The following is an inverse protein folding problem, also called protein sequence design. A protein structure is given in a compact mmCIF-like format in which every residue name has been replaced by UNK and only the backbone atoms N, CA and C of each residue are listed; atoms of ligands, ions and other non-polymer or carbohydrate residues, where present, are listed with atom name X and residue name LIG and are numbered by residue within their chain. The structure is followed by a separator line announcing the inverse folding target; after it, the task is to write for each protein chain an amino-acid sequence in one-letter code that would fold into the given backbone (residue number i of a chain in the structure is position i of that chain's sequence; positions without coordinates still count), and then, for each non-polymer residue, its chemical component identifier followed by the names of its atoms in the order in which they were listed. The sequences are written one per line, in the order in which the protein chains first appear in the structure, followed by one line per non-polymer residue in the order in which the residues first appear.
data_IF_801369732975
#
_entry.id   IF_801369732975
#
_cell.length_a   1.000
_cell.length_b   1.000
_cell.length_c   1.000
_cell.angle_alpha   90.00
_cell.angle_beta   90.00
_cell.angle_gamma   90.00
#
_symmetry.space_group_name_H-M   'P 1'
#
loop_
_entity.id
_entity.type
_entity.pdbx_description
1 polymer ?
#
# COMPACT_ATOMS: atom_id res chain seq x y z
N UNK A 1 15.28 2.55 -7.54
CA UNK A 1 15.13 2.61 -6.27
C UNK A 1 14.63 1.04 -5.74
N UNK A 2 15.26 0.38 -4.90
CA UNK A 2 15.08 -1.38 -4.69
C UNK A 2 13.74 -0.97 -3.92
N UNK A 3 12.76 -1.76 -3.62
CA UNK A 3 11.59 -2.11 -2.84
C UNK A 3 12.32 -2.25 -1.37
N UNK A 4 13.36 -2.98 -1.68
CA UNK A 4 14.30 -3.18 -0.05
C UNK A 4 14.65 -2.00 0.73
N UNK A 5 14.52 -1.15 0.11
CA UNK A 5 15.26 0.73 0.98
C UNK A 5 14.21 1.41 1.13
N UNK A 6 13.29 0.53 0.65
CA UNK A 6 11.85 1.46 1.43
C UNK A 6 11.30 0.63 2.83
N UNK A 7 11.83 -0.82 2.65
CA UNK A 7 11.35 -1.76 3.77
C UNK A 7 11.46 -1.27 4.99
N UNK A 8 13.19 -1.33 4.84
CA UNK A 8 14.03 -0.77 6.16
C UNK A 8 14.56 0.32 6.30
N UNK A 9 13.51 1.20 6.00
CA UNK A 9 14.41 2.66 6.26
C UNK A 9 13.31 3.27 7.07
N UNK A 10 14.09 4.16 8.73
CA UNK A 10 13.35 4.66 9.32
C UNK A 10 13.44 6.53 9.00
N UNK A 11 13.01 7.22 8.44
CA UNK A 11 12.96 8.64 8.94
C UNK A 11 13.73 9.16 9.97
N UNK A 12 14.95 9.75 10.04
CA UNK A 12 15.83 10.79 10.59
C UNK A 12 14.55 12.10 11.29
N UNK A 13 14.21 12.29 12.60
CA UNK A 13 13.48 13.37 13.06
C UNK A 13 14.30 14.92 12.11
N UNK A 14 13.60 15.71 11.80
CA UNK A 14 14.00 17.02 11.43
C UNK A 14 14.51 17.46 12.18
N UNK A 15 16.04 18.12 12.02
CA UNK A 15 16.95 19.07 12.84
C UNK A 15 16.12 20.28 13.55
N UNK A 16 15.75 19.98 14.74
CA UNK A 16 15.09 21.61 15.02
C UNK A 16 16.66 22.02 16.05
N UNK A 17 16.98 23.09 15.45
CA UNK A 17 17.89 23.97 15.88
C UNK A 17 17.67 24.36 17.18
N UNK A 18 17.95 24.01 18.37
CA UNK A 18 18.31 25.33 19.17
C UNK A 18 18.82 25.20 20.53
N UNK A 19 19.90 25.90 20.94
CA UNK A 19 21.18 26.05 21.69
C UNK A 19 20.36 26.17 23.16
N UNK A 20 20.06 25.40 24.25
CA UNK A 20 21.60 25.54 25.68
C UNK A 20 21.21 24.85 26.73
N UNK A 21 22.19 24.96 27.38
CA UNK A 21 22.53 24.24 28.86
C UNK A 21 22.80 22.42 28.98
N UNK A 22 23.74 22.92 29.80
CA UNK A 22 24.88 21.45 30.40
C UNK A 22 24.31 21.80 32.06
N UNK A 23 24.11 20.39 32.70
CA UNK A 23 25.18 20.04 33.28
C UNK A 23 24.54 18.44 34.46
N UNK A 24 25.08 17.80 34.55
CA UNK A 24 24.91 16.84 35.52
C UNK A 24 23.71 15.66 35.30
N UNK A 25 23.84 14.38 35.51
CA UNK A 25 24.63 13.14 36.79
C UNK A 25 24.66 12.05 36.05
N UNK A 26 25.75 11.14 36.53
CA UNK A 26 26.18 10.02 36.21
C UNK A 26 25.03 8.95 36.66
N UNK A 27 25.35 7.60 36.25
CA UNK A 27 25.13 6.28 36.63
C UNK A 27 23.56 5.93 36.06
N UNK A 28 23.30 4.81 35.57
CA UNK A 28 22.82 3.66 35.86
C UNK A 28 22.93 2.86 34.09
N UNK A 29 24.11 1.77 33.85
CA UNK A 29 23.89 0.12 33.56
C UNK A 29 23.98 1.00 31.71
N UNK A 30 24.62 0.27 31.04
CA UNK A 30 24.47 0.10 29.73
C UNK A 30 23.43 -1.19 29.67
N UNK A 31 22.93 -1.10 28.82
CA UNK A 31 22.35 -2.42 28.18
C UNK A 31 22.52 -2.07 27.23
N UNK A 32 23.25 -2.36 26.06
CA UNK A 32 23.19 -1.66 24.54
C UNK A 32 22.25 -1.22 24.00
N UNK A 33 21.80 -0.25 24.06
CA UNK A 33 20.65 -0.02 23.12
C UNK A 33 21.45 0.62 21.91
N UNK A 34 21.21 -0.47 21.16
CA UNK A 34 21.39 -0.39 19.82
C UNK A 34 21.13 0.81 18.84
N UNK A 35 21.94 1.70 18.92
CA UNK A 35 21.74 3.05 17.95
C UNK A 35 22.21 2.71 16.36
N UNK A 36 21.28 2.90 15.91
CA UNK A 36 21.47 3.43 14.38
C UNK A 36 22.35 3.25 13.25
N UNK A 37 21.51 2.17 12.38
CA UNK A 37 22.59 1.87 11.15
C UNK A 37 21.32 0.80 10.32
N UNK A 38 20.93 1.38 8.75
CA UNK A 38 19.97 0.75 8.04
C UNK A 38 20.32 -0.81 7.50
N UNK A 39 21.23 -1.18 8.47
CA UNK A 39 21.52 -2.28 7.99
C UNK A 39 20.79 -3.95 9.23
N UNK A 40 20.22 -5.13 8.74
CA UNK A 40 19.54 -5.15 9.43
C UNK A 40 20.05 -6.51 10.16
N UNK A 41 20.09 -6.51 11.73
CA UNK A 41 20.46 -7.08 12.38
C UNK A 41 21.15 -8.68 12.25
N UNK A 42 22.58 -8.40 12.76
CA UNK A 42 23.14 -9.73 11.78
C UNK A 42 22.57 -11.05 11.84
N UNK A 43 21.88 -11.23 13.30
CA UNK A 43 21.35 -12.87 13.89
C UNK A 43 19.90 -12.99 12.52
N UNK A 44 19.55 -11.89 11.94
CA UNK A 44 18.48 -12.26 10.46
C UNK A 44 19.19 -12.19 9.51
N UNK A 45 20.57 -12.22 9.29
CA UNK A 45 21.24 -12.66 7.68
C UNK A 45 20.94 -13.65 7.05
N UNK A 46 20.47 -14.77 8.02
CA UNK A 46 20.03 -16.29 7.24
C UNK A 46 18.82 -16.01 6.77
N UNK A 47 18.53 -15.35 7.56
CA UNK A 47 16.50 -15.17 7.28
C UNK A 47 16.45 -14.43 5.96
N UNK A 48 17.10 -13.13 6.05
CA UNK A 48 17.38 -12.34 4.86
C UNK A 48 17.78 -13.09 3.52
N UNK A 49 18.71 -13.80 3.59
CA UNK A 49 19.12 -14.61 2.36
C UNK A 49 18.36 -15.27 2.08
N UNK A 50 17.78 -16.48 2.85
CA UNK A 50 16.66 -17.33 2.56
C UNK A 50 15.43 -16.35 1.92
N UNK A 51 14.83 -15.48 2.31
CA UNK A 51 13.62 -14.68 1.84
C UNK A 51 14.14 -13.90 0.37
N UNK A 52 15.39 -12.96 -0.09
CA UNK A 52 16.03 -12.91 -1.17
C UNK A 52 16.13 -14.09 -2.25
N UNK A 53 16.31 -15.48 -2.14
CA UNK A 53 16.32 -16.59 -2.57
C UNK A 53 14.89 -17.11 -3.33
N UNK A 54 14.28 -16.60 -2.54
CA UNK A 54 12.41 -17.54 -2.35
C UNK A 54 12.48 -18.61 -1.70
N UNK A 55 13.52 -19.09 -0.28
CA UNK A 55 13.00 -19.96 0.30
C UNK A 55 12.29 -19.46 1.72
N UNK A 56 10.87 -19.44 1.26
CA UNK A 56 9.98 -18.99 2.39
C UNK A 56 10.16 -19.34 3.72
N UNK A 57 9.80 -20.97 3.43
CA UNK A 57 9.56 -21.39 4.58
C UNK A 57 11.55 -21.67 5.58
N UNK A 58 12.06 -21.45 4.98
CA UNK A 58 13.93 -21.38 5.83
C UNK A 58 13.60 -20.07 6.44
N UNK A 59 13.07 -18.76 5.30
CA UNK A 59 13.34 -17.52 6.12
C UNK A 59 12.47 -17.43 7.40
N UNK A 60 11.65 -18.21 7.39
CA UNK A 60 10.52 -18.22 8.45
C UNK A 60 10.77 -18.71 9.76
N UNK A 61 11.67 -20.22 9.25
CA UNK A 61 12.16 -20.84 10.42
C UNK A 61 13.19 -19.79 11.36
N UNK A 62 14.05 -19.47 10.09
CA UNK A 62 15.00 -18.53 10.86
C UNK A 62 14.85 -17.26 11.69
N UNK A 63 13.68 -16.60 11.09
CA UNK A 63 13.10 -15.50 11.42
C UNK A 63 12.49 -15.27 12.93
N UNK A 64 11.71 -16.67 12.82
CA UNK A 64 10.70 -16.90 14.46
C UNK A 64 11.51 -16.50 15.78
N UNK A 65 12.56 -17.38 15.80
CA UNK A 65 12.57 -17.36 17.17
C UNK A 65 13.62 -15.73 17.38
N UNK A 66 13.09 -14.77 16.59
CA UNK A 66 14.07 -13.46 16.81
C UNK A 66 12.80 -12.47 16.49
N UNK A 67 11.33 -12.70 16.50
CA UNK A 67 10.32 -11.53 16.72
C UNK A 67 9.60 -11.25 17.96
N UNK A 68 10.05 -11.57 19.13
CA UNK A 68 9.94 -10.81 20.25
C UNK A 68 11.27 -9.80 20.21
N UNK A 69 11.94 -9.67 19.45
CA UNK A 69 13.45 -9.05 19.82
C UNK A 69 13.67 -8.04 18.56
N UNK A 70 13.34 -8.48 17.70
CA UNK A 70 13.76 -7.74 16.46
C UNK A 70 12.59 -7.47 15.79
N UNK A 71 11.91 -6.29 15.34
CA UNK A 71 11.07 -5.89 14.06
C UNK A 71 10.68 -6.53 13.14
N UNK A 72 11.92 -6.75 12.61
CA UNK A 72 12.58 -7.02 11.29
C UNK A 72 12.31 -8.56 10.84
N UNK A 73 12.23 -9.52 12.22
CA UNK A 73 11.99 -10.78 11.79
C UNK A 73 10.60 -10.66 12.16
N UNK A 74 9.44 -9.71 12.27
CA UNK A 74 8.25 -10.31 12.47
C UNK A 74 7.89 -9.38 10.89
N UNK A 75 8.64 -8.67 10.66
CA UNK A 75 8.58 -8.34 8.87
C UNK A 75 8.52 -9.54 8.08
N UNK A 76 9.86 -10.34 8.35
CA UNK A 76 10.58 -11.24 7.52
C UNK A 76 10.04 -12.17 7.77
N UNK A 77 8.76 -12.70 8.72
CA UNK A 77 8.20 -13.81 8.93
C UNK A 77 7.18 -13.35 8.00
N UNK A 78 6.00 -11.96 8.11
CA UNK A 78 4.73 -11.81 7.65
C UNK A 78 4.82 -12.20 5.88
N UNK A 79 6.45 -10.64 5.41
CA UNK A 79 6.56 -10.51 3.96
C UNK A 79 6.39 -12.44 3.61
N UNK A 80 7.04 -13.49 3.90
CA UNK A 80 7.66 -14.98 3.71
C UNK A 80 6.26 -15.54 4.29
N UNK A 81 5.55 -15.21 4.83
CA UNK A 81 4.08 -16.07 4.89
C UNK A 81 3.07 -15.70 3.98
N UNK A 82 3.24 -14.28 3.37
CA UNK A 82 2.25 -13.64 2.09
C UNK A 82 2.37 -14.41 0.78
N UNK A 83 4.32 -14.38 0.74
CA UNK A 83 4.74 -14.64 -0.49
C UNK A 83 4.29 -16.33 -0.65
N UNK A 84 4.22 -17.26 0.11
CA UNK A 84 3.85 -18.41 0.51
C UNK A 84 2.01 -18.59 0.78
N UNK A 85 1.53 -17.51 0.61
CA UNK A 85 -0.22 -17.40 0.64
C UNK A 85 -0.89 -18.15 1.74
N UNK A 86 -0.02 -17.84 2.92
CA UNK A 86 -0.52 -18.18 4.07
C UNK A 86 -0.73 -16.83 4.98
N UNK A 87 -1.69 -16.59 4.55
CA UNK A 87 -2.16 -14.81 5.22
C UNK A 87 -2.84 -14.66 6.62
N UNK A 88 -3.34 -16.14 7.24
CA UNK A 88 -3.41 -16.05 8.20
C UNK A 88 -2.72 -15.61 9.61
N UNK A 89 -1.45 -16.40 9.06
CA UNK A 89 0.34 -16.70 9.46
C UNK A 89 0.57 -14.75 10.01
N UNK A 90 0.62 -14.46 8.39
CA UNK A 90 0.95 -13.17 7.84
C UNK A 90 0.26 -12.20 8.54
N UNK A 91 -0.85 -12.36 8.72
CA UNK A 91 -1.83 -11.18 9.74
C UNK A 91 -1.03 -11.02 11.02
N UNK A 92 -1.01 -12.36 11.92
CA UNK A 92 -0.40 -12.01 13.12
C UNK A 92 1.13 -11.51 12.93
N UNK A 93 1.86 -11.58 12.40
CA UNK A 93 3.34 -11.08 12.33
C UNK A 93 2.83 -9.31 11.84
N UNK A 94 2.65 -8.96 10.97
CA UNK A 94 1.94 -7.75 10.81
C UNK A 94 1.03 -7.18 11.62
N UNK A 95 0.26 -7.28 12.58
CA UNK A 95 -0.21 -7.03 13.46
C UNK A 95 0.60 -6.67 14.98
N UNK A 96 1.66 -7.88 15.08
CA UNK A 96 3.23 -7.45 16.09
C UNK A 96 3.48 -6.44 15.53
N UNK A 97 3.89 -7.06 14.44
CA UNK A 97 4.55 -5.71 13.69
C UNK A 97 4.56 -3.77 13.88
N UNK A 98 3.20 -4.01 13.71
CA UNK A 98 1.90 -2.90 13.94
C UNK A 98 2.32 -2.07 15.51
N UNK A 99 1.99 -2.99 16.51
CA UNK A 99 2.24 -2.80 17.84
C UNK A 99 3.42 -2.39 18.38
N UNK A 100 4.36 -2.61 17.52
CA UNK A 100 5.67 -2.16 17.67
C UNK A 100 6.32 -0.77 16.91
N UNK A 101 5.80 -1.25 15.75
CA UNK A 101 5.60 0.00 14.48
C UNK A 101 4.47 0.53 14.07
N UNK A 102 3.90 1.72 14.89
CA UNK A 102 2.74 1.88 14.39
C UNK A 102 2.56 2.48 12.96
N UNK A 103 2.75 2.38 11.72
CA UNK A 103 3.05 3.57 10.80
C UNK A 103 1.98 3.42 10.07
N UNK A 104 1.98 4.04 9.01
CA UNK A 104 0.35 3.70 8.05
C UNK A 104 0.80 3.11 6.99
N UNK A 105 2.32 2.57 7.00
CA UNK A 105 2.34 1.62 5.88
C UNK A 105 1.93 0.01 6.35
N UNK A 106 2.50 0.03 7.87
CA UNK A 106 2.26 -1.42 8.29
C UNK A 106 0.45 -1.51 8.24
N UNK A 107 -0.13 -0.62 8.70
CA UNK A 107 -2.17 -0.48 8.66
C UNK A 107 -2.44 -0.95 7.20
N UNK A 108 -1.60 -0.24 6.45
CA UNK A 108 -2.07 -0.51 4.71
C UNK A 108 -1.60 -1.78 4.54
N UNK A 109 -0.56 -2.78 5.03
CA UNK A 109 0.01 -4.36 5.10
C UNK A 109 -1.30 -5.07 6.06
N UNK A 110 -2.04 -4.64 6.68
CA UNK A 110 -3.29 -5.45 7.89
C UNK A 110 -3.95 -5.77 6.64
N UNK A 111 -4.38 -3.83 6.38
CA UNK A 111 -5.77 -4.25 5.33
C UNK A 111 -5.85 -4.95 4.05
N UNK A 112 -4.27 -4.71 3.42
CA UNK A 112 -4.75 -5.77 2.33
C UNK A 112 -4.40 -7.39 2.88
N UNK A 113 -3.30 -7.68 3.74
CA UNK A 113 -3.63 -9.26 4.12
C UNK A 113 -4.71 -9.83 4.99
N UNK A 114 -5.73 -8.46 5.24
CA UNK A 114 -7.26 -8.81 5.74
C UNK A 114 -7.91 -9.25 4.93
N UNK A 115 -8.42 -8.82 3.66
CA UNK A 115 -8.88 -9.09 2.46
C UNK A 115 -8.31 -10.23 1.69
N UNK A 116 -6.89 -10.68 1.86
CA UNK A 116 -6.31 -12.19 1.35
C UNK A 116 -6.48 -12.65 2.41
N UNK A 117 -7.23 -12.88 3.58
CA UNK A 117 -7.84 -13.81 4.62
C UNK A 117 -9.11 -13.83 3.97
N UNK A 118 -9.88 -13.33 3.50
CA UNK A 118 -11.18 -12.90 3.28
C UNK A 118 -12.26 -11.94 4.21
N UNK A 119 -11.29 -11.12 5.01
CA UNK A 119 -12.49 -10.59 5.76
C UNK A 119 -11.85 -8.74 5.50
N UNK A 120 -13.18 -8.75 4.26
CA UNK A 120 -13.02 -7.29 4.09
C UNK A 120 -13.29 -6.38 4.60
N UNK A 121 -14.27 -6.54 5.89
CA UNK A 121 -14.69 -5.47 6.94
C UNK A 121 -13.20 -5.00 7.53
N UNK A 122 -12.91 -5.95 8.21
CA UNK A 122 -11.14 -5.81 8.80
C UNK A 122 -10.24 -5.10 7.73
N UNK A 123 -10.50 -5.77 6.69
CA UNK A 123 -9.28 -4.69 5.99
C UNK A 123 -9.95 -3.49 5.47
N UNK A 124 -11.22 -2.80 5.40
CA UNK A 124 -11.72 -1.28 5.27
C UNK A 124 -10.92 -0.79 6.88
N UNK A 125 -11.41 -1.43 7.81
CA UNK A 125 -11.04 -0.66 9.44
C UNK A 125 -9.34 -0.47 9.63
N UNK A 126 -8.38 -1.44 8.91
CA UNK A 126 -7.33 -0.91 8.67
C UNK A 126 -7.03 0.08 7.81
N UNK A 127 -7.59 0.00 6.25
CA UNK A 127 -7.47 1.05 5.60
C UNK A 127 -7.44 2.31 6.24
N UNK A 128 -8.95 2.41 6.84
CA UNK A 128 -9.68 3.56 7.60
C UNK A 128 -8.30 4.18 8.72
N UNK A 129 -7.88 2.92 9.07
CA UNK A 129 -6.72 3.26 10.19
C UNK A 129 -5.12 3.77 9.81
N UNK A 130 -4.87 3.28 8.37
CA UNK A 130 -4.17 3.86 7.80
C UNK A 130 -4.27 5.44 7.43
N UNK A 131 -5.02 5.87 7.14
CA UNK A 131 -5.21 7.23 6.92
C UNK A 131 -5.14 8.03 7.77
N UNK A 132 -5.53 7.51 9.15
CA UNK A 132 -5.56 8.38 10.64
C UNK A 132 -3.91 8.04 10.80
N UNK A 133 -3.31 7.22 10.85
CA UNK A 133 -1.80 7.40 10.95
C UNK A 133 -1.26 8.37 10.03
N UNK A 134 -1.43 8.39 8.73
CA UNK A 134 -1.14 8.83 7.63
C UNK A 134 -1.31 10.64 7.50
N UNK A 135 -2.11 11.13 8.70
CA UNK A 135 -2.48 12.61 8.79
C UNK A 135 -1.51 12.94 9.74
N UNK A 136 -0.62 12.28 10.79
CA UNK A 136 0.11 12.93 11.58
C UNK A 136 2.08 12.27 10.61
N UNK A 137 1.75 11.39 10.10
CA UNK A 137 3.16 11.00 9.61
C UNK A 137 3.97 11.66 7.94
N UNK A 138 2.26 11.20 7.67
CA UNK A 138 2.39 11.89 5.93
C UNK A 138 3.79 10.80 5.33
N UNK A 139 3.75 10.13 6.16
CA UNK A 139 4.56 8.71 5.38
C UNK A 139 4.56 8.10 4.13
N UNK A 140 2.90 8.05 3.57
CA UNK A 140 2.77 7.68 2.33
C UNK A 140 1.88 8.12 1.64
N UNK A 141 1.54 7.63 0.34
CA UNK A 141 0.53 8.77 -0.05
C UNK A 141 -0.88 7.77 -0.40
N UNK A 142 -2.06 8.71 0.08
CA UNK A 142 -3.22 8.27 0.02
C UNK A 142 -3.81 7.26 -0.82
N UNK A 143 -3.30 7.85 -2.37
CA UNK A 143 -3.87 6.64 -3.42
C UNK A 143 -3.49 5.65 -3.60
N UNK A 144 -1.82 5.56 -3.25
CA UNK A 144 -0.67 4.38 -3.12
C UNK A 144 -1.61 3.56 -2.18
N UNK A 145 -1.88 3.76 -0.96
CA UNK A 145 -2.26 3.15 0.01
C UNK A 145 -3.43 2.46 -0.50
N UNK A 146 -4.52 3.44 -1.42
CA UNK A 146 -5.78 2.77 -1.62
C UNK A 146 -5.50 1.81 -3.08
N UNK A 147 -4.19 2.21 -3.61
CA UNK A 147 -4.17 1.06 -4.77
C UNK A 147 -3.98 -0.22 -4.49
N UNK A 148 -2.75 -0.30 -3.41
CA UNK A 148 -2.57 -1.56 -2.76
C UNK A 148 -3.89 -1.98 -2.73
N UNK A 149 -4.56 -1.56 -1.64
CA UNK A 149 -5.82 -2.09 -0.81
C UNK A 149 -6.80 -2.90 -2.30
N UNK A 150 -7.22 -2.02 -3.42
CA UNK A 150 -7.53 -2.32 -4.37
C UNK A 150 -6.98 -3.51 -5.17
N UNK A 151 -5.93 -3.81 -5.45
CA UNK A 151 -5.20 -4.54 -5.82
C UNK A 151 -5.33 -6.01 -5.22
N UNK A 152 -5.82 -5.90 -3.58
CA UNK A 152 -5.78 -7.38 -2.93
C UNK A 152 -7.22 -7.76 -3.33
N UNK A 153 -8.42 -6.77 -2.96
CA UNK A 153 -9.64 -6.56 -3.62
C UNK A 153 -10.15 -7.80 -4.70
N UNK A 154 -9.19 -7.14 -5.74
CA UNK A 154 -9.25 -7.49 -7.10
C UNK A 154 -9.09 -9.15 -7.38
N UNK A 155 -7.88 -9.29 -6.89
CA UNK A 155 -7.13 -10.49 -6.73
C UNK A 155 -7.81 -11.48 -6.07
N UNK A 156 -8.78 -11.13 -5.18
CA UNK A 156 -10.02 -11.96 -3.92
C UNK A 156 -11.53 -11.97 -5.17
N UNK A 157 -11.19 -10.92 -5.84
CA UNK A 157 -12.78 -11.06 -6.77
C UNK A 157 -13.64 -10.60 -6.07
N UNK A 158 -13.32 -9.58 -4.94
CA UNK A 158 -14.62 -9.04 -3.78
C UNK A 158 -14.80 -7.38 -4.86
N UNK A 159 -15.00 -7.36 -6.03
CA UNK A 159 -15.39 -6.16 -6.84
C UNK A 159 -16.76 -5.45 -6.71
N UNK A 160 -17.86 -5.76 -5.99
CA UNK A 160 -18.60 -4.98 -5.75
C UNK A 160 -17.77 -4.05 -4.26
N UNK A 161 -17.12 -4.60 -3.49
CA UNK A 161 -16.38 -3.76 -2.34
C UNK A 161 -15.43 -2.97 -3.06
N UNK A 162 -14.77 -3.52 -4.38
CA UNK A 162 -13.64 -2.40 -5.09
C UNK A 162 -14.01 -1.26 -4.76
N UNK A 163 -15.47 -1.04 -5.67
CA UNK A 163 -16.20 -0.62 -6.48
C UNK A 163 -16.40 1.05 -5.81
N UNK A 164 -16.39 1.48 -4.57
CA UNK A 164 -16.20 2.58 -3.65
C UNK A 164 -14.98 3.05 -4.15
N UNK A 165 -13.87 2.17 -3.64
CA UNK A 165 -12.42 2.47 -3.68
C UNK A 165 -12.12 3.20 -5.40
N UNK A 166 -12.72 2.54 -6.24
CA UNK A 166 -11.93 2.85 -7.54
C UNK A 166 -12.69 4.36 -8.18
N UNK A 167 -14.19 4.18 -7.93
CA UNK A 167 -14.89 5.97 -7.33
C UNK A 167 -14.45 6.66 -7.00
N UNK A 168 -13.39 6.87 -5.75
CA UNK A 168 -13.30 7.69 -5.09
C UNK A 168 -11.79 7.68 -6.16
N UNK A 169 -10.78 6.72 -6.85
CA UNK A 169 -9.73 7.58 -7.95
C UNK A 169 -10.73 8.17 -8.74
N UNK A 170 -11.41 7.65 -9.27
CA UNK A 170 -11.94 8.55 -10.49
C UNK A 170 -11.68 9.85 -9.97
N UNK A 171 -12.40 10.06 -8.79
CA UNK A 171 -12.80 11.91 -7.96
C UNK A 171 -11.80 11.90 -8.06
N UNK A 172 -10.43 11.26 -7.50
CA UNK A 172 -9.13 12.03 -7.54
C UNK A 172 -8.61 12.66 -8.80
N UNK A 173 -8.71 12.21 -10.16
CA UNK A 173 -8.55 12.45 -11.64
C UNK A 173 -9.20 14.13 -11.70
N UNK A 174 -10.23 13.74 -11.19
CA UNK A 174 -11.34 14.76 -11.13
C UNK A 174 -10.92 16.14 -10.27
N UNK A 175 -10.46 15.82 -9.20
CA UNK A 175 -9.95 17.06 -8.58
C UNK A 175 -8.98 17.65 -9.06
N UNK A 176 -7.62 16.42 -9.65
CA UNK A 176 -6.82 17.53 -9.75
C UNK A 176 -6.46 17.68 -11.48
N UNK A 177 -7.42 17.73 -12.15
CA UNK A 177 -8.05 18.55 -13.05
C UNK A 177 -6.03 18.27 -13.95
N UNK A 178 -5.94 17.35 -14.20
CA UNK A 178 -4.28 17.03 -14.81
C UNK A 178 -3.58 15.87 -14.86
N UNK A 179 -4.09 14.88 -16.24
CA UNK A 179 -3.73 13.74 -16.41
C UNK A 179 -2.15 13.90 -17.15
N UNK A 180 -1.23 14.87 -17.06
CA UNK A 180 0.26 14.41 -17.40
C UNK A 180 0.56 13.35 -16.27
N UNK A 181 1.44 12.46 -17.30
CA UNK A 181 2.05 11.45 -16.55
C UNK A 181 3.24 11.53 -15.58
N UNK A 182 3.88 13.25 -16.04
CA UNK A 182 4.99 13.38 -14.55
C UNK A 182 4.43 13.68 -13.87
N UNK A 183 3.11 14.77 -13.67
CA UNK A 183 3.08 15.29 -12.54
C UNK A 183 2.10 13.97 -11.74
N UNK A 184 1.64 12.74 -12.73
CA UNK A 184 0.76 11.49 -11.88
C UNK A 184 1.71 11.36 -10.87
N UNK A 185 2.66 10.30 -12.04
CA UNK A 185 4.20 9.59 -11.15
C UNK A 185 4.55 10.57 -10.10
N UNK A 186 4.73 12.03 -10.04
CA UNK A 186 5.15 12.85 -8.85
C UNK A 186 3.89 12.74 -7.89
N UNK A 187 3.26 12.79 -7.98
CA UNK A 187 1.62 12.91 -6.88
C UNK A 187 1.63 10.97 -6.32
N UNK A 188 1.76 10.35 -6.66
CA UNK A 188 2.10 8.94 -6.40
C UNK A 188 0.49 8.48 -6.87
N UNK A 189 0.03 8.80 -8.11
CA UNK A 189 -0.99 8.64 -8.97
C UNK A 189 -1.47 7.53 -10.03
N UNK A 190 -1.71 6.37 -10.19
CA UNK A 190 -1.64 5.73 -11.27
C UNK A 190 -1.86 6.57 -12.61
N UNK A 191 -0.90 6.63 -13.83
CA UNK A 191 -1.10 7.09 -15.05
C UNK A 191 -2.96 6.76 -15.35
N UNK A 192 -2.86 7.86 -16.39
CA UNK A 192 -5.10 8.12 -16.76
C UNK A 192 -4.98 6.62 -17.11
N UNK A 193 -4.19 5.78 -18.49
CA UNK A 193 -5.15 4.99 -19.22
C UNK A 193 -4.61 3.65 -18.80
N UNK A 194 -3.78 3.91 -17.73
CA UNK A 194 -4.32 2.73 -16.52
C UNK A 194 -5.10 2.61 -15.44
N UNK A 195 -5.02 3.58 -15.22
CA UNK A 195 -6.58 3.77 -14.59
C UNK A 195 -7.59 2.62 -15.03
N UNK A 196 -7.59 3.75 -16.04
CA UNK A 196 -9.10 3.31 -17.54
C UNK A 196 -9.00 1.66 -17.65
N UNK A 197 -7.71 0.94 -18.05
CA UNK A 197 -7.73 -0.31 -18.01
C UNK A 197 -7.99 -1.22 -16.79
N UNK A 198 -7.57 -0.80 -15.82
CA UNK A 198 -8.11 -1.52 -14.46
C UNK A 198 -8.95 -1.11 -14.08
N UNK A 199 -9.84 -0.29 -14.31
CA UNK A 199 -10.76 0.19 -13.98
C UNK A 199 -12.19 -0.68 -14.23
N UNK A 200 -12.09 -0.96 -15.81
CA UNK A 200 -12.97 -1.48 -16.51
C UNK A 200 -13.47 -3.00 -15.50
N UNK A 201 -12.60 -4.28 -15.13
CA UNK A 201 -13.13 -5.13 -15.16
C UNK A 201 -13.73 -5.13 -13.69
N UNK A 202 -13.50 -4.04 -13.02
CA UNK A 202 -13.77 -3.57 -11.61
C UNK A 202 -15.81 -3.63 -11.86
N UNK A 203 -15.98 -2.46 -12.99
CA UNK A 203 -16.95 -1.66 -13.19
C UNK A 203 -17.66 -3.07 -14.09
N UNK A 204 -17.40 -3.94 -14.74
CA UNK A 204 -17.94 -4.91 -14.95
C UNK A 204 -18.53 -6.08 -14.82
N UNK A 205 -18.04 -6.19 -13.36
CA UNK A 205 -18.40 -7.16 -12.50
C UNK A 205 -19.25 -6.75 -11.29
N UNK A 206 -19.71 -5.27 -11.41
CA UNK A 206 -20.29 -5.01 -10.29
C UNK A 206 -21.66 -3.44 -10.94
N UNK A 207 -21.59 -3.59 -11.94
CA UNK A 207 -22.50 -2.74 -13.16
C UNK A 207 -23.04 -2.67 -14.14
N UNK A 208 -24.13 -2.74 -14.44
CA UNK A 208 -24.63 -2.39 -15.71
C UNK A 208 -23.63 -2.27 -16.65
N UNK A 209 -23.53 -2.65 -18.01
CA UNK A 209 -22.84 -2.24 -19.36
C UNK A 209 -23.44 -0.54 -19.51
N UNK A 210 -24.41 -0.62 -19.56
CA UNK A 210 -24.59 1.38 -19.68
C UNK A 210 -23.76 2.24 -18.49
N UNK A 211 -24.47 1.67 -17.39
CA UNK A 211 -23.88 2.90 -16.16
C UNK A 211 -22.13 2.10 -16.01
N UNK A 212 -21.42 1.68 -16.29
CA UNK A 212 -20.13 1.35 -17.12
C UNK A 212 -19.86 2.34 -17.16
N UNK A 213 -20.39 2.60 -18.69
CA UNK A 213 -20.38 4.12 -19.59
C UNK A 213 -20.62 5.36 -19.09
N UNK A 214 -21.72 5.60 -18.05
CA UNK A 214 -22.30 6.86 -17.41
C UNK A 214 -21.16 6.98 -16.22
N UNK A 215 -20.27 6.36 -16.02
CA UNK A 215 -19.49 5.37 -14.41
C UNK A 215 -18.11 6.53 -15.31
N UNK A 216 -17.89 6.28 -16.25
CA UNK A 216 -16.83 6.92 -16.71
C UNK A 216 -17.08 8.70 -17.61
N UNK A 217 -18.10 8.92 -18.21
CA UNK A 217 -18.75 9.88 -18.70
C UNK A 217 -18.36 11.25 -17.29
N UNK A 218 -18.73 10.45 -15.89
CA UNK A 218 -18.55 11.87 -15.08
C UNK A 218 -17.58 12.06 -14.58
N UNK A 219 -16.21 11.67 -15.82
CA UNK A 219 -14.51 12.76 -15.49
C UNK A 219 -15.04 13.60 -16.93
N UNK A 220 -16.06 13.92 -17.71
CA UNK A 220 -15.88 14.56 -18.74
C UNK A 220 -16.09 16.26 -18.37
N UNK A 221 -15.29 17.11 -18.84
CA UNK A 221 -15.05 18.84 -18.45
C UNK A 221 -14.49 18.49 -17.61
N UNK A 222 -14.07 17.52 -16.78
CA UNK A 222 -13.17 17.69 -15.51
C UNK A 222 -11.59 17.57 -15.42
N UNK A 223 -10.73 17.19 -16.62
CA UNK A 223 -9.74 16.59 -17.14
C UNK A 223 -9.15 18.04 -18.03
N UNK A 224 -7.47 17.88 -18.12
CA UNK A 224 -6.95 18.45 -19.35
C UNK A 224 -7.57 18.06 -20.45
N UNK A 225 -7.02 18.64 -21.71
CA UNK A 225 -7.32 18.57 -23.38
C UNK A 225 -6.57 16.91 -23.14
N UNK A 226 -5.47 16.49 -22.54
CA UNK A 226 -4.92 15.00 -23.17
C UNK A 226 -6.04 13.75 -22.29
N UNK A 227 -6.58 14.59 -20.97
CA UNK A 227 -7.16 13.67 -20.37
C UNK A 227 -8.73 13.43 -20.49
N UNK A 228 -9.26 14.18 -21.40
CA UNK A 228 -10.41 14.39 -22.32
C UNK A 228 -10.55 13.82 -23.62
N UNK A 229 -8.89 13.74 -23.98
CA UNK A 229 -9.00 12.89 -25.52
C UNK A 229 -9.34 11.64 -25.32
N UNK A 230 -8.25 11.23 -23.91
CA UNK A 230 -8.38 9.69 -23.72
C UNK A 230 -9.29 9.47 -23.34
N UNK A 231 -9.89 9.76 -22.32
CA UNK A 231 -11.54 9.83 -22.09
C UNK A 231 -12.60 9.55 -23.51
N UNK A 232 -12.45 10.54 -24.06
CA UNK A 232 -13.52 10.08 -25.52
C UNK A 232 -13.10 9.23 -26.59
N UNK A 233 -11.80 8.21 -26.24
CA UNK A 233 -11.47 7.68 -26.85
C UNK A 233 -11.81 6.10 -26.49
N UNK A 234 -11.56 6.15 -25.34
CA UNK A 234 -11.94 4.78 -23.99
C UNK A 234 -13.32 4.86 -24.01
N UNK A 235 -14.42 5.61 -24.02
CA UNK A 235 -15.78 5.79 -24.04
C UNK A 235 -16.27 5.45 -26.00
N UNK A 236 -15.56 5.58 -26.48
CA UNK A 236 -16.19 5.38 -28.25
C UNK A 236 -15.44 4.02 -28.20
N UNK A 237 -14.62 3.01 -27.61
CA UNK A 237 -14.00 1.81 -27.66
C UNK A 237 -15.07 1.01 -27.33
N UNK A 238 -15.78 1.16 -25.56
CA UNK A 238 -16.46 0.31 -25.18
C UNK A 238 -18.42 0.64 -25.81
N UNK A 239 -18.53 1.94 -26.17
CA UNK A 239 -19.72 1.93 -26.82
C UNK A 239 -19.83 1.18 -28.18
N UNK A 240 -18.48 1.01 -28.60
CA UNK A 240 -18.95 0.14 -30.17
C UNK A 240 -18.36 -1.28 -29.53
N UNK A 241 -17.99 -1.86 -28.75
CA UNK A 241 -18.11 -3.23 -28.19
C UNK A 241 -19.72 -3.65 -27.60
N UNK A 242 -20.06 -2.41 -27.12
CA UNK A 242 -21.71 -2.41 -26.71
C UNK A 242 -22.52 -2.73 -27.69
N UNK A 243 -22.32 -2.37 -29.05
CA UNK A 243 -22.80 -2.52 -30.13
C UNK A 243 -22.83 -3.90 -30.71
N UNK A 244 -21.63 -4.59 -30.86
CA UNK A 244 -21.12 -5.62 -31.45
C UNK A 244 -21.47 -6.42 -30.65
N UNK A 245 -21.81 -7.26 -29.68
CA UNK A 245 -22.64 -7.97 -28.59
C UNK A 245 -23.87 -8.26 -28.54
N UNK A 246 -24.82 -9.13 -29.22
CA UNK A 246 -26.06 -9.54 -29.69
C UNK A 246 -26.70 -9.67 -27.89
#
# INVERSE_FOLDING_TARGET
MSLFSTLFRKKRPADTIDATSAAARQDMQDTPKQESGGEIAPELAHALAAFKAGRYDDAIASATPHTGRFADASRLCALSYSQSHRYPQAFSHWLALFEHEPTAHNAVQLATTSVMCGEVERGEAWLTKSMQVNQETHEQSDVSARTNFLSALVQRRYLSEALPHITWMRDAYAHLHITDSTFLYMRGVPFFETFLEKSLPILEGSLSREDVVNWYRELKGKLDESGEAQLADWIGKLQTELRAKP
#
